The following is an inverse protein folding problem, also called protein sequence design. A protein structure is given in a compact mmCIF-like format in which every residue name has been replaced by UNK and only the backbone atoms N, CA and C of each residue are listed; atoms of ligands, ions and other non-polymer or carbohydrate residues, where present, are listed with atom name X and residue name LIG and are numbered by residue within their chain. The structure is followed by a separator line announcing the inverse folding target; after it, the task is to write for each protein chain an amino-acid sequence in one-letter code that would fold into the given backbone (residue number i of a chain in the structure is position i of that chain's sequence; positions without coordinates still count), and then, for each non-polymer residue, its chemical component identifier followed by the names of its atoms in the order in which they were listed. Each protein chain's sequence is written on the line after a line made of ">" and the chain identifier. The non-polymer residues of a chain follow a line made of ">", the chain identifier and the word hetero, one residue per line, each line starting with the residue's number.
data_IF_471029489834
#
_entry.id   IF_471029489834
#
_cell.length_a   1.000
_cell.length_b   1.000
_cell.length_c   1.000
_cell.angle_alpha   90.00
_cell.angle_beta   90.00
_cell.angle_gamma   90.00
#
_symmetry.space_group_name_H-M   'P 1'
#
loop_
_entity.id
_entity.type
_entity.pdbx_description
1 polymer ?
#
# COMPACT_ATOMS: atom_id res chain seq x y z
N UNK A 1 8.74 1.66 -11.93
CA UNK A 1 7.48 3.53 -11.84
C UNK A 1 6.71 2.11 -10.71
N UNK A 2 5.78 3.61 -9.65
CA UNK A 2 5.07 2.93 -8.62
C UNK A 2 3.98 1.50 -9.07
N UNK A 3 3.46 0.99 -8.48
CA UNK A 3 2.86 -0.12 -9.02
C UNK A 3 1.52 -0.63 -7.64
N UNK A 4 0.71 -0.51 -7.82
CA UNK A 4 -0.47 -0.11 -6.87
C UNK A 4 -1.13 -1.64 -7.61
N UNK A 5 -1.63 -2.53 -6.25
CA UNK A 5 -1.92 -3.86 -6.51
C UNK A 5 -2.51 -4.28 -5.55
N UNK A 6 -3.54 -5.36 -5.16
CA UNK A 6 -4.16 -6.14 -3.93
C UNK A 6 -5.26 -5.07 -3.08
N UNK A 7 -5.97 -4.44 -3.86
CA UNK A 7 -7.17 -3.08 -3.29
C UNK A 7 -7.98 -3.36 -2.68
N UNK A 8 -8.11 -3.51 -1.41
CA UNK A 8 -9.44 -3.60 -0.89
C UNK A 8 -10.07 -2.16 -0.27
N UNK A 9 -11.42 -2.65 -0.25
CA UNK A 9 -11.95 -1.39 0.54
C UNK A 9 -12.77 -1.38 1.76
N UNK A 10 -12.71 -0.90 2.59
CA UNK A 10 -13.47 -1.27 4.03
C UNK A 10 -14.68 0.08 3.81
N UNK A 11 -15.65 0.10 4.47
CA UNK A 11 -16.54 0.91 5.41
C UNK A 11 -17.41 1.93 3.68
N UNK A 12 -17.09 1.84 2.68
CA UNK A 12 -17.55 2.45 1.77
C UNK A 12 -19.06 2.48 1.63
N UNK A 13 -19.81 1.53 1.41
CA UNK A 13 -21.70 1.55 1.68
C UNK A 13 -21.93 1.87 2.74
N UNK A 14 -21.62 1.82 3.79
CA UNK A 14 -21.85 2.34 4.87
C UNK A 14 -21.47 3.66 5.40
N UNK A 15 -20.24 3.89 4.74
CA UNK A 15 -20.24 5.85 4.47
C UNK A 15 -21.23 6.18 3.84
N UNK A 16 -21.17 5.73 2.85
CA UNK A 16 -22.68 6.52 1.90
C UNK A 16 -23.58 6.38 2.56
N UNK A 17 -24.33 5.62 3.09
CA UNK A 17 -25.33 5.75 4.14
C UNK A 17 -24.91 6.24 4.92
N UNK A 18 -23.91 6.51 5.79
CA UNK A 18 -24.26 7.50 6.87
C UNK A 18 -23.69 9.24 6.25
N UNK A 19 -23.83 9.12 5.35
CA UNK A 19 -23.03 10.84 4.63
C UNK A 19 -25.23 11.24 4.25
N UNK A 20 -26.01 10.63 4.76
CA UNK A 20 -27.34 10.99 4.52
C UNK A 20 -27.85 11.27 6.34
N UNK A 21 -27.06 11.25 7.42
CA UNK A 21 -27.37 11.58 8.77
C UNK A 21 -27.66 13.18 8.90
N UNK A 22 -27.35 13.57 8.52
CA UNK A 22 -27.16 15.62 8.83
C UNK A 22 -29.23 16.05 8.43
N UNK A 23 -29.72 14.46 7.24
CA UNK A 23 -31.04 14.79 6.64
C UNK A 23 -32.07 13.94 7.01
N UNK A 24 -31.74 13.42 8.20
CA UNK A 24 -32.71 12.21 8.91
C UNK A 24 -33.48 12.74 10.30
N UNK A 25 -34.76 12.77 10.58
CA UNK A 25 -35.21 13.43 11.49
C UNK A 25 -35.09 12.77 12.85
N UNK A 26 -34.70 11.03 12.79
CA UNK A 26 -34.41 10.02 13.63
C UNK A 26 -33.23 9.70 13.31
N UNK A 27 -32.77 8.81 14.42
CA UNK A 27 -31.64 7.70 14.08
C UNK A 27 -32.33 6.51 13.79
N UNK A 28 -31.28 5.88 12.62
CA UNK A 28 -31.78 4.91 11.93
C UNK A 28 -31.93 3.57 12.88
N UNK A 29 -32.87 2.58 12.95
CA UNK A 29 -32.28 1.29 13.75
C UNK A 29 -31.44 0.50 13.12
N UNK A 30 -30.98 -0.53 14.03
CA UNK A 30 -30.06 -1.17 13.50
C UNK A 30 -30.29 -2.15 12.22
N UNK A 31 -31.76 -2.82 12.40
CA UNK A 31 -32.31 -3.42 10.84
C UNK A 31 -32.31 -2.54 9.93
N UNK A 32 -32.55 -1.00 9.96
CA UNK A 32 -32.96 -0.23 9.04
C UNK A 32 -31.37 0.48 8.20
N UNK A 33 -30.61 0.20 9.64
CA UNK A 33 -28.97 0.20 8.83
C UNK A 33 -27.86 -0.58 8.21
N UNK A 34 -28.75 -1.74 8.54
CA UNK A 34 -27.90 -2.86 7.67
C UNK A 34 -28.67 -3.22 6.56
N UNK A 35 -29.67 -3.05 6.14
CA UNK A 35 -30.35 -3.55 4.78
C UNK A 35 -29.87 -2.33 4.00
N UNK A 36 -29.78 -1.06 4.38
CA UNK A 36 -29.39 -0.13 3.57
C UNK A 36 -28.60 -0.20 3.22
N UNK A 37 -27.29 -0.65 3.95
CA UNK A 37 -26.03 -0.99 3.46
C UNK A 37 -25.63 -1.98 3.34
N UNK A 38 -26.24 -3.08 3.01
CA UNK A 38 -26.69 -4.13 1.97
C UNK A 38 -27.35 -3.87 0.56
N UNK A 39 -27.93 -3.12 0.48
CA UNK A 39 -28.70 -2.86 -0.34
C UNK A 39 -27.55 -1.85 -1.71
N UNK A 40 -27.17 -0.82 -0.97
CA UNK A 40 -25.65 -0.16 -1.30
C UNK A 40 -24.89 -0.94 -1.95
N UNK A 41 -24.42 -1.41 -1.33
CA UNK A 41 -23.30 -3.06 -1.70
C UNK A 41 -23.64 -3.77 -3.37
N UNK A 42 -24.80 -3.96 -2.98
CA UNK A 42 -25.70 -4.74 -4.37
C UNK A 42 -25.44 -4.04 -5.38
N UNK A 43 -26.00 -2.55 -5.21
CA UNK A 43 -25.65 -1.55 -6.46
C UNK A 43 -24.51 -1.38 -6.63
N UNK A 44 -23.65 -0.90 -5.86
CA UNK A 44 -22.06 -1.21 -6.13
C UNK A 44 -21.61 -2.33 -7.04
N UNK A 45 -21.85 -3.15 -6.58
CA UNK A 45 -21.48 -4.56 -7.01
C UNK A 45 -22.37 -4.24 -8.49
N UNK A 46 -23.32 -4.03 -8.91
CA UNK A 46 -23.85 -4.29 -10.25
C UNK A 46 -23.00 -2.76 -11.08
N UNK A 47 -22.66 -2.07 -10.69
CA UNK A 47 -22.23 -0.66 -10.88
C UNK A 47 -23.60 0.05 -11.43
N UNK A 48 -24.61 0.28 -10.37
CA UNK A 48 -26.19 0.68 -10.60
C UNK A 48 -25.89 1.85 -9.44
N UNK A 49 -25.64 3.34 -10.11
CA UNK A 49 -25.29 4.63 -9.80
C UNK A 49 -26.81 5.28 -9.89
N UNK A 50 -27.52 3.94 -10.10
CA UNK A 50 -29.25 5.10 -9.85
C UNK A 50 -29.68 5.27 -8.17
N UNK A 51 -28.99 4.04 -7.31
CA UNK A 51 -29.45 4.28 -5.91
C UNK A 51 -29.25 5.43 -4.93
N UNK A 52 -30.23 6.30 -4.42
CA UNK A 52 -30.29 7.39 -3.85
C UNK A 52 -29.02 8.00 -3.39
N UNK A 53 -29.09 6.59 -2.00
CA UNK A 53 -27.90 7.10 -1.27
C UNK A 53 -26.13 7.35 -1.90
N UNK A 54 -25.94 6.49 -2.97
CA UNK A 54 -24.64 6.91 -4.13
C UNK A 54 -24.92 7.77 -4.64
N UNK A 55 -25.99 8.46 -5.54
CA UNK A 55 -26.24 9.63 -5.85
C UNK A 55 -25.81 10.91 -5.06
N UNK A 56 -26.35 11.12 -4.28
CA UNK A 56 -25.82 11.70 -2.47
C UNK A 56 -24.48 11.73 -2.01
N UNK A 57 -24.04 10.82 -2.24
CA UNK A 57 -22.57 10.74 -1.77
C UNK A 57 -21.79 11.05 -2.44
N UNK A 58 -21.47 10.76 -3.77
CA UNK A 58 -21.19 11.44 -5.44
C UNK A 58 -21.34 12.57 -5.21
N UNK A 59 -22.69 13.49 -5.33
CA UNK A 59 -22.47 14.66 -5.19
C UNK A 59 -22.23 15.70 -3.94
N UNK A 60 -21.85 14.97 -2.67
CA UNK A 60 -21.12 15.47 -1.78
C UNK A 60 -19.83 15.49 -1.80
N UNK A 61 -19.25 14.31 -2.58
CA UNK A 61 -17.67 13.92 -2.61
C UNK A 61 -17.05 14.85 -3.68
N UNK A 62 -17.94 15.35 -4.61
CA UNK A 62 -18.01 16.41 -5.38
C UNK A 62 -17.56 17.93 -5.37
N UNK A 63 -18.14 18.31 -3.79
CA UNK A 63 -18.78 19.38 -3.22
C UNK A 63 -16.59 19.79 -2.82
N UNK A 64 -16.28 20.97 -3.41
CA UNK A 64 -15.40 21.58 -2.96
C UNK A 64 -15.48 22.33 -1.69
N UNK A 65 -15.00 22.27 -0.82
CA UNK A 65 -15.01 22.85 0.54
C UNK A 65 -16.44 22.52 1.41
N UNK A 66 -16.19 22.80 2.80
CA UNK A 66 -17.44 22.90 3.47
C UNK A 66 -17.54 21.57 3.97
N UNK A 67 -16.62 20.61 3.94
CA UNK A 67 -16.97 19.64 4.91
C UNK A 67 -18.31 18.69 4.53
N UNK A 68 -18.40 18.52 3.44
CA UNK A 68 -19.16 17.82 2.99
C UNK A 68 -18.77 16.80 2.67
N UNK A 69 -17.89 16.29 2.12
CA UNK A 69 -17.05 14.97 1.82
C UNK A 69 -16.40 14.33 3.16
N UNK A 70 -16.68 14.49 4.65
CA UNK A 70 -16.28 13.77 5.86
C UNK A 70 -16.94 13.06 6.10
N UNK A 71 -17.62 12.29 5.46
CA UNK A 71 -18.52 10.78 5.25
C UNK A 71 -17.16 10.11 4.70
N UNK A 72 -16.11 10.22 3.95
CA UNK A 72 -15.25 9.63 2.68
C UNK A 72 -14.22 9.23 4.41
N UNK A 73 -14.12 9.83 5.71
CA UNK A 73 -13.10 9.82 6.61
C UNK A 73 -13.46 8.17 7.34
N UNK A 74 -14.64 7.82 7.10
CA UNK A 74 -15.02 6.07 7.30
C UNK A 74 -14.89 5.29 6.19
N UNK A 75 -13.92 5.53 5.29
CA UNK A 75 -13.79 4.74 4.13
C UNK A 75 -12.00 4.52 4.10
N UNK A 76 -11.41 3.16 4.54
CA UNK A 76 -10.11 3.25 4.71
C UNK A 76 -10.18 1.74 3.48
N UNK A 77 -8.89 2.02 2.46
CA UNK A 77 -8.51 1.45 1.50
C UNK A 77 -7.06 0.96 1.93
N UNK A 78 -6.96 -0.60 2.01
CA UNK A 78 -5.79 -1.36 1.79
C UNK A 78 -5.38 -1.51 0.39
N UNK A 79 -3.58 -1.75 0.54
CA UNK A 79 -3.08 -1.97 -1.30
C UNK A 79 -1.69 -2.19 -0.90
N UNK A 80 -1.54 -3.30 -1.76
CA UNK A 80 -0.03 -3.26 -1.85
C UNK A 80 0.81 -2.16 -2.92
N UNK A 81 1.81 -1.59 -2.50
CA UNK A 81 2.48 -0.38 -3.24
C UNK A 81 3.76 -1.11 -3.60
N UNK A 82 4.29 -1.26 -4.78
CA UNK A 82 5.73 -1.58 -5.01
C UNK A 82 6.39 -0.40 -5.44
N UNK A 83 7.43 0.17 -4.55
CA UNK A 83 8.65 1.08 -5.51
C UNK A 83 10.11 1.05 -5.00
N UNK A 84 10.60 1.54 -5.90
CA UNK A 84 11.95 1.81 -5.31
C UNK A 84 12.39 1.89 -4.16
N UNK A 85 14.15 1.21 -3.90
CA UNK A 85 14.20 2.09 -2.86
C UNK A 85 14.72 3.12 -2.58
N UNK A 86 15.13 4.05 -3.52
CA UNK A 86 14.64 5.65 -3.51
C UNK A 86 13.46 6.36 -3.43
N UNK A 87 12.36 5.83 -4.01
CA UNK A 87 11.13 6.19 -4.16
C UNK A 87 10.62 6.25 -2.48
N UNK A 88 11.12 5.42 -1.92
CA UNK A 88 10.28 4.67 -0.59
C UNK A 88 10.87 5.83 0.62
N UNK A 89 12.12 6.62 0.33
CA UNK A 89 12.14 7.65 1.11
C UNK A 89 11.68 9.34 0.73
N UNK A 90 11.16 9.27 -0.16
CA UNK A 90 10.04 9.84 -0.56
C UNK A 90 8.98 9.90 -0.01
N UNK A 91 8.47 8.30 0.03
CA UNK A 91 7.16 8.11 0.06
C UNK A 91 6.86 8.64 1.68
N UNK A 92 7.92 8.10 3.05
CA UNK A 92 8.20 8.57 4.21
C UNK A 92 7.64 9.66 4.51
N UNK A 93 7.34 10.14 3.49
CA UNK A 93 7.35 11.66 4.20
C UNK A 93 5.62 12.05 3.86
N UNK A 94 4.63 11.50 3.22
CA UNK A 94 3.16 10.95 3.58
C UNK A 94 2.57 10.62 4.41
N UNK A 95 2.44 11.77 5.47
CA UNK A 95 2.07 11.33 7.05
C UNK A 95 0.53 10.20 6.77
N UNK A 96 -0.30 10.49 5.60
CA UNK A 96 -2.09 9.98 5.40
C UNK A 96 -1.40 8.54 4.48
N UNK A 97 -0.01 8.09 4.56
CA UNK A 97 0.12 6.45 4.45
C UNK A 97 0.25 5.66 5.49
N UNK A 98 -0.02 4.95 5.96
CA UNK A 98 0.68 3.87 6.86
C UNK A 98 1.02 2.38 6.51
N UNK A 99 1.91 2.20 7.07
CA UNK A 99 2.60 0.72 6.38
C UNK A 99 2.06 0.08 7.56
N UNK A 100 1.33 -1.17 7.02
CA UNK A 100 0.93 -2.38 7.51
C UNK A 100 2.32 -3.37 7.62
N UNK A 101 2.85 -3.89 6.85
CA UNK A 101 3.74 -4.86 6.38
C UNK A 101 4.52 -4.55 5.19
N UNK A 102 6.23 -4.31 5.30
CA UNK A 102 6.81 -4.84 3.88
C UNK A 102 8.02 -5.85 4.04
N UNK A 103 8.41 -6.09 2.37
CA UNK A 103 9.51 -7.33 2.09
C UNK A 103 10.28 -6.07 3.04
N UNK A 104 11.14 -6.40 3.25
CA UNK A 104 13.04 -6.11 4.27
C UNK A 104 14.15 -6.42 3.48
N UNK A 105 14.78 -5.80 2.95
CA UNK A 105 16.13 -5.54 2.44
C UNK A 105 17.17 -6.58 3.52
N UNK A 106 16.88 -6.08 4.79
CA UNK A 106 17.79 -6.05 5.65
C UNK A 106 17.41 -7.22 6.15
N UNK A 107 16.43 -8.11 5.84
CA UNK A 107 16.61 -9.51 6.10
C UNK A 107 16.74 -10.29 5.08
N UNK A 108 16.35 -10.14 3.90
CA UNK A 108 15.99 -10.53 2.76
C UNK A 108 16.97 -11.08 1.61
N UNK A 109 18.01 -9.52 1.54
CA UNK A 109 18.67 -9.11 0.46
C UNK A 109 19.87 -10.04 0.09
N UNK A 110 20.26 -11.50 0.95
CA UNK A 110 20.90 -12.62 0.55
C UNK A 110 20.06 -13.83 -0.28
N UNK A 111 19.03 -13.61 -0.07
CA UNK A 111 18.40 -14.28 -1.04
C UNK A 111 17.33 -13.81 -2.44
N UNK A 112 17.33 -12.50 -2.18
CA UNK A 112 16.39 -11.81 -3.46
C UNK A 112 17.21 -12.25 -5.15
N UNK A 113 16.59 -12.69 -5.73
CA UNK A 113 16.94 -12.69 -7.19
C UNK A 113 17.34 -11.22 -7.43
N UNK A 114 18.22 -10.40 -7.02
CA UNK A 114 18.36 -8.77 -7.74
C UNK A 114 17.78 -7.98 -8.74
N UNK A 115 18.49 -9.35 -9.96
CA UNK A 115 18.40 -8.53 -11.50
C UNK A 115 16.37 -8.66 -11.72
N UNK A 116 15.89 -9.34 -10.75
CA UNK A 116 14.03 -9.34 -11.31
C UNK A 116 13.52 -8.48 -10.26
N UNK A 117 14.52 -8.29 -9.45
CA UNK A 117 13.87 -7.19 -8.53
C UNK A 117 14.01 -5.17 -8.59
N UNK A 118 14.75 -5.25 -9.69
CA UNK A 118 15.51 -4.06 -10.00
C UNK A 118 14.76 -3.55 -11.17
N UNK A 119 14.44 -2.08 -10.86
CA UNK A 119 13.96 -1.29 -12.42
C UNK A 119 14.54 -1.26 -13.82
N UNK A 120 13.84 -1.11 -14.44
CA UNK A 120 14.60 -0.69 -15.91
C UNK A 120 15.61 0.36 -16.20
N UNK A 121 15.74 0.77 -14.96
CA UNK A 121 16.84 2.41 -14.82
C UNK A 121 18.22 1.92 -14.32
N UNK A 122 18.28 0.86 -13.69
CA UNK A 122 18.89 -0.09 -13.13
C UNK A 122 19.97 -0.24 -14.16
N UNK A 123 21.76 0.15 -14.22
CA UNK A 123 22.37 -0.50 -15.03
C UNK A 123 22.71 -2.24 -14.50
N UNK A 124 23.34 -2.80 -15.93
CA UNK A 124 23.68 -4.17 -15.70
C UNK A 124 25.01 -4.26 -14.89
N UNK A 125 25.57 -3.24 -15.03
CA UNK A 125 26.52 -3.62 -14.14
C UNK A 125 26.02 -3.12 -12.26
N UNK A 126 25.58 -2.29 -11.97
CA UNK A 126 25.04 -2.25 -10.84
C UNK A 126 24.26 -3.42 -10.39
N UNK A 127 23.30 -4.27 -11.46
CA UNK A 127 23.14 -5.43 -10.62
C UNK A 127 23.91 -6.64 -10.64
N UNK A 128 25.34 -6.46 -11.33
CA UNK A 128 26.08 -7.53 -10.98
C UNK A 128 26.77 -7.62 -10.03
N UNK A 129 27.03 -6.33 -9.80
CA UNK A 129 28.07 -6.17 -8.68
C UNK A 129 27.30 -6.17 -7.67
N UNK A 130 25.75 -5.93 -6.90
CA UNK A 130 24.92 -6.49 -5.60
C UNK A 130 25.04 -7.83 -5.84
N UNK A 131 25.30 -8.59 -7.07
CA UNK A 131 24.58 -9.79 -7.39
C UNK A 131 26.09 -10.53 -6.81
N UNK A 132 27.36 -9.93 -6.91
CA UNK A 132 28.62 -10.51 -6.94
C UNK A 132 28.63 -10.28 -4.97
N UNK A 133 28.61 -9.19 -4.16
CA UNK A 133 28.36 -9.35 -3.64
C UNK A 133 27.46 -10.08 -2.61
N UNK A 134 26.09 -10.37 -3.16
CA UNK A 134 25.22 -11.30 -2.48
C UNK A 134 25.79 -12.70 -2.56
N UNK A 135 26.63 -13.27 -3.42
CA UNK A 135 27.57 -14.64 -3.49
C UNK A 135 28.68 -14.51 -2.57
N UNK A 136 29.68 -13.35 -2.40
CA UNK A 136 30.58 -13.15 -1.11
C UNK A 136 29.67 -13.31 0.39
N UNK A 137 28.71 -12.35 0.05
CA UNK A 137 28.31 -12.97 1.97
C UNK A 137 27.72 -14.59 1.69
N UNK A 138 26.85 -15.56 0.35
CA UNK A 138 26.46 -16.46 1.13
C UNK A 138 27.94 -17.94 0.92
N UNK A 139 28.84 -17.11 0.73
CA UNK A 139 29.83 -18.06 0.63
C UNK A 139 30.80 -18.30 1.81
N UNK A 140 30.28 -17.24 2.50
CA UNK A 140 31.13 -17.00 3.87
C UNK A 140 30.83 -17.78 4.90
N UNK A 141 31.35 -18.90 5.57
CA UNK A 141 30.63 -19.17 6.65
C UNK A 141 30.75 -18.93 7.95
N UNK A 142 29.46 -18.62 8.24
CA UNK A 142 29.31 -17.38 9.76
C UNK A 142 29.45 -17.74 10.61
N UNK A 143 29.87 -19.33 10.86
CA UNK A 143 30.23 -19.65 12.04
C UNK A 143 31.56 -20.06 11.91
N UNK A 144 31.98 -19.66 11.45
CA UNK A 144 33.76 -20.20 11.19
C UNK A 144 34.02 -18.53 11.43
N UNK A 145 33.85 -17.45 11.02
CA UNK A 145 34.02 -16.24 10.93
C UNK A 145 33.01 -15.05 10.43
N UNK A 146 32.97 -14.89 11.58
CA UNK A 146 31.29 -14.27 12.24
C UNK A 146 31.15 -12.96 11.89
N UNK A 147 32.81 -12.36 12.04
CA UNK A 147 32.83 -10.87 11.36
C UNK A 147 33.15 -9.96 10.10
N UNK A 148 33.80 -11.17 9.28
CA UNK A 148 33.52 -11.51 7.95
C UNK A 148 32.68 -11.66 7.27
N UNK A 149 31.48 -12.36 7.59
CA UNK A 149 29.99 -12.27 7.40
C UNK A 149 29.43 -11.60 7.77
N UNK A 150 29.58 -10.34 8.83
CA UNK A 150 28.78 -9.37 9.25
C UNK A 150 29.25 -8.24 7.73
N UNK A 151 30.56 -7.95 8.06
CA UNK A 151 31.04 -6.70 6.97
C UNK A 151 30.35 -7.21 5.60
N UNK A 152 30.61 -8.41 5.17
CA UNK A 152 30.00 -9.05 3.53
C UNK A 152 28.74 -8.76 3.45
N UNK A 153 27.59 -9.13 4.65
CA UNK A 153 26.41 -8.53 4.84
C UNK A 153 26.27 -7.07 4.38
N UNK A 154 26.91 -6.30 5.04
CA UNK A 154 26.65 -4.39 5.43
C UNK A 154 27.34 -4.49 3.69
N UNK A 155 28.11 -4.35 3.67
CA UNK A 155 28.78 -4.27 2.14
C UNK A 155 27.74 -4.85 1.28
N UNK A 156 26.52 -5.54 1.13
CA UNK A 156 25.65 -6.35 0.19
C UNK A 156 24.75 -4.62 0.37
N UNK A 157 24.19 -4.75 1.68
CA UNK A 157 23.35 -3.86 2.02
C UNK A 157 22.95 -2.44 1.44
N UNK A 158 24.31 -2.07 1.67
CA UNK A 158 24.66 -1.03 1.58
C UNK A 158 24.67 -0.44 -0.20
N UNK A 159 25.11 -1.22 -0.71
CA UNK A 159 25.55 -1.06 -2.38
C UNK A 159 24.09 -2.13 -2.83
N UNK A 160 23.30 -2.21 -2.10
CA UNK A 160 21.96 -2.55 -3.23
C UNK A 160 21.32 -1.06 -4.40
N UNK A 161 21.31 -1.72 -5.27
CA UNK A 161 20.31 -0.75 -6.12
C UNK A 161 19.55 0.30 -5.68
N UNK A 162 19.76 2.15 -5.91
CA UNK A 162 18.53 2.49 -5.51
C UNK A 162 17.00 2.07 -6.33
N UNK A 163 17.43 1.76 -7.71
CA UNK A 163 16.12 0.90 -8.19
C UNK A 163 15.82 -0.25 -7.99
N UNK A 164 15.98 -1.00 -6.87
CA UNK A 164 16.03 -2.08 -6.23
C UNK A 164 14.19 -1.74 -5.86
N UNK A 165 13.07 -2.68 -6.18
CA UNK A 165 12.13 -2.34 -5.69
C UNK A 165 11.69 -3.64 -4.82
N UNK A 166 10.80 -3.00 -3.89
CA UNK A 166 10.13 -3.53 -2.24
C UNK A 166 9.04 -3.25 -2.61
N UNK A 167 7.85 -3.88 -1.83
CA UNK A 167 6.36 -4.01 -1.79
C UNK A 167 6.11 -3.81 -0.14
N UNK A 168 5.35 -3.07 -0.21
CA UNK A 168 4.09 -3.08 1.27
C UNK A 168 2.84 -3.05 1.22
N UNK A 169 2.17 -3.56 2.13
CA UNK A 169 1.35 -3.24 2.42
C UNK A 169 1.21 -2.20 3.16
N UNK A 170 0.19 -1.52 2.71
CA UNK A 170 -0.39 -0.06 3.09
C UNK A 170 -1.96 0.45 3.21
N UNK A 171 -2.29 1.47 3.78
CA UNK A 171 -3.70 1.72 4.26
C UNK A 171 -3.78 3.60 4.62
#
# INVERSE_FOLDING_TARGET
>A
MANITNTDVFGLASSIFRSGYPMMDKAPTETEFRNNVANIEECIAKNDNTNPHIKRAVKLGNAKGGGHDQYLTGIIVNFDLTLSNKAWVEAERYTFLNFISSMSSMHRASIFKIGDCCNKYVSKEEIKEAERLQKIYNDINGELYPEAKKEAYLNLLYNMPSGFELMAGMT
#
